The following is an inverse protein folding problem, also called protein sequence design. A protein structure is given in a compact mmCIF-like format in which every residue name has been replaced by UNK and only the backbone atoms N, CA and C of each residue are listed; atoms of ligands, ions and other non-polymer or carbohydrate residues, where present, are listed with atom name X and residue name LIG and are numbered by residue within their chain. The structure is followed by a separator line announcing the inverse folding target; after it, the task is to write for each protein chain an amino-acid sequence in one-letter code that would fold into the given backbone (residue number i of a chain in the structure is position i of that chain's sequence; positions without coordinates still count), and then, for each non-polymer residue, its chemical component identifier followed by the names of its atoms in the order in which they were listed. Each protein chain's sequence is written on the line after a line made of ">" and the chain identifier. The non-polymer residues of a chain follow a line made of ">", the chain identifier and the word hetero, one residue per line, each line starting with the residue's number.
data_IF_115050538624
#
_entry.id   IF_115050538624
#
_cell.length_a   1.000
_cell.length_b   1.000
_cell.length_c   1.000
_cell.angle_alpha   90.00
_cell.angle_beta   90.00
_cell.angle_gamma   90.00
#
_symmetry.space_group_name_H-M   'P 1'
#
loop_
_entity.id
_entity.type
_entity.pdbx_description
1 polymer ?
#
# COMPACT_ATOMS: atom_id res chain seq x y z
N UNK A 1 17.05 -0.33 2.59
CA UNK A 1 15.24 0.55 2.78
C UNK A 1 14.95 -0.49 4.19
N UNK A 2 13.95 -0.24 4.67
CA UNK A 2 13.03 -0.90 5.52
C UNK A 2 12.11 -1.44 5.14
N UNK A 3 12.03 -2.84 5.85
CA UNK A 3 10.27 -3.56 4.84
C UNK A 3 9.06 -3.30 5.93
N UNK A 4 8.46 -3.22 6.03
CA UNK A 4 7.38 -3.26 6.99
C UNK A 4 6.36 -3.80 6.53
N UNK A 5 5.12 -3.77 7.26
CA UNK A 5 3.64 -5.05 6.74
C UNK A 5 2.71 -4.08 6.69
N UNK A 6 1.93 -4.10 5.73
CA UNK A 6 0.41 -3.62 5.65
C UNK A 6 -0.39 -4.45 6.96
N UNK A 7 -1.18 -3.92 7.43
CA UNK A 7 -1.88 -4.62 8.45
C UNK A 7 -3.08 -5.50 8.05
N UNK A 8 -3.28 -5.19 6.71
CA UNK A 8 -4.27 -5.74 6.42
C UNK A 8 -3.90 -7.18 6.06
N UNK A 9 -3.03 -7.68 6.20
CA UNK A 9 -2.59 -9.13 6.40
C UNK A 9 -3.40 -10.29 7.14
N UNK A 10 -2.80 -9.07 8.77
CA UNK A 10 -3.13 -9.77 9.91
C UNK A 10 -4.80 -9.39 10.57
N UNK A 11 -5.51 -8.70 9.62
CA UNK A 11 -6.89 -7.86 9.72
C UNK A 11 -8.17 -8.67 11.04
N UNK A 12 -7.74 -10.24 10.94
CA UNK A 12 -8.66 -10.84 11.34
C UNK A 12 -7.82 -11.22 13.12
N UNK A 13 -6.70 -10.77 13.22
CA UNK A 13 -6.33 -11.14 14.81
C UNK A 13 -6.09 -9.28 15.34
N UNK A 14 -6.03 -8.55 14.44
CA UNK A 14 -5.95 -7.34 15.17
C UNK A 14 -7.36 -6.78 15.69
N UNK A 15 -8.49 -6.91 15.04
CA UNK A 15 -9.50 -6.83 15.61
C UNK A 15 -10.19 -7.37 16.61
N UNK A 16 -9.35 -8.33 17.15
CA UNK A 16 -9.41 -8.83 18.42
C UNK A 16 -8.55 -8.42 19.70
N UNK A 17 -7.33 -8.05 19.09
CA UNK A 17 -6.78 -7.40 20.30
C UNK A 17 -5.18 -6.69 19.37
N UNK A 18 -5.07 -5.63 19.35
CA UNK A 18 -4.05 -4.70 18.77
C UNK A 18 -2.45 -5.31 19.04
N UNK A 19 -2.12 -5.65 20.44
CA UNK A 19 -0.57 -5.82 21.02
C UNK A 19 -0.53 -7.18 20.86
N UNK A 20 -1.56 -8.32 20.71
CA UNK A 20 -1.28 -9.43 20.68
C UNK A 20 -1.18 -9.77 19.18
N UNK A 21 -2.17 -8.86 18.27
CA UNK A 21 -1.66 -8.95 16.78
C UNK A 21 -0.56 -8.49 16.47
N UNK A 22 0.25 -7.50 16.88
CA UNK A 22 1.72 -6.41 16.32
C UNK A 22 2.77 -7.35 17.03
N UNK A 23 2.61 -7.55 18.25
CA UNK A 23 4.03 -8.59 18.92
C UNK A 23 4.83 -9.77 17.95
N UNK A 24 4.11 -10.55 17.17
CA UNK A 24 4.85 -11.72 16.44
C UNK A 24 5.70 -10.80 15.34
N UNK A 25 5.29 -9.40 14.73
CA UNK A 25 5.69 -9.22 13.81
C UNK A 25 6.89 -8.77 14.67
N UNK A 26 7.09 -7.57 15.59
CA UNK A 26 8.10 -7.16 16.28
C UNK A 26 9.16 -7.77 16.60
N UNK A 27 8.78 -9.50 17.15
CA UNK A 27 9.86 -10.50 17.09
C UNK A 27 10.63 -11.20 15.98
N UNK A 28 9.60 -11.00 14.74
CA UNK A 28 10.56 -10.66 13.61
C UNK A 28 11.42 -9.21 13.54
N UNK A 29 11.62 -8.46 13.94
CA UNK A 29 12.30 -7.46 13.92
C UNK A 29 11.80 -6.21 12.93
N UNK A 30 10.30 -6.60 12.51
CA UNK A 30 9.46 -5.89 11.66
C UNK A 30 8.84 -4.85 12.63
N UNK A 31 9.31 -3.38 12.50
CA UNK A 31 9.05 -2.23 12.92
C UNK A 31 7.79 -1.01 12.37
N UNK A 32 7.79 -1.32 11.22
CA UNK A 32 7.34 0.02 9.91
C UNK A 32 6.27 -0.77 9.74
N UNK A 33 5.14 -0.29 10.11
CA UNK A 33 3.26 -0.71 9.95
C UNK A 33 2.76 0.52 9.06
N UNK A 34 2.04 0.22 7.95
CA UNK A 34 0.63 0.40 7.38
C UNK A 34 -0.24 -0.15 7.91
N UNK A 35 -1.10 0.53 9.05
CA UNK A 35 -2.26 0.44 9.44
C UNK A 35 -3.35 0.40 8.75
N UNK A 36 -4.01 -0.34 9.04
CA UNK A 36 -5.24 -0.34 7.80
C UNK A 36 -6.45 -1.41 8.61
N UNK A 37 -7.62 -1.43 8.48
CA UNK A 37 -8.44 -2.03 8.99
C UNK A 37 -9.41 -2.26 10.06
N UNK A 38 -8.78 -0.90 10.96
CA UNK A 38 -9.32 0.01 12.51
C UNK A 38 -10.09 0.76 11.73
N UNK A 39 -11.03 1.83 12.86
CA UNK A 39 -11.34 2.89 12.94
C UNK A 39 -10.49 3.75 13.09
N UNK A 40 -10.17 4.92 12.05
CA UNK A 40 -9.46 5.84 12.58
C UNK A 40 -9.51 7.45 13.04
N UNK A 41 -9.80 7.27 14.76
CA UNK A 41 -10.02 8.33 15.44
C UNK A 41 -9.36 8.60 17.35
N UNK A 42 -9.17 9.29 17.16
CA UNK A 42 -8.32 10.15 18.48
C UNK A 42 -8.40 8.80 19.36
N UNK A 43 -8.90 7.98 19.33
CA UNK A 43 -9.04 6.86 20.62
C UNK A 43 -8.04 5.55 20.06
N UNK A 44 -8.37 5.46 19.11
CA UNK A 44 -7.48 4.41 18.18
C UNK A 44 -6.06 4.72 18.02
N UNK A 45 -5.91 6.19 17.37
CA UNK A 45 -4.68 7.30 17.77
C UNK A 45 -3.74 7.00 19.43
N UNK A 46 -4.46 7.20 20.53
CA UNK A 46 -3.74 6.78 21.77
C UNK A 46 -2.91 5.35 21.83
N UNK A 47 -4.32 4.49 21.61
CA UNK A 47 -3.97 2.49 21.55
C UNK A 47 -2.73 2.97 20.63
N UNK A 48 -2.77 3.10 19.12
CA UNK A 48 -1.77 2.97 18.51
C UNK A 48 -0.34 3.42 19.36
N UNK A 49 -0.63 4.80 19.66
CA UNK A 49 0.78 5.47 20.24
C UNK A 49 1.05 4.84 21.29
N UNK A 50 0.43 3.96 22.43
CA UNK A 50 0.67 4.10 23.34
C UNK A 50 2.50 2.47 23.23
N UNK A 51 1.45 1.45 22.28
CA UNK A 51 2.17 0.57 21.31
C UNK A 51 3.49 0.81 20.54
N UNK A 52 3.00 2.06 19.67
CA UNK A 52 4.60 2.92 19.94
C UNK A 52 5.61 3.03 20.37
N UNK A 53 5.35 3.58 21.42
CA UNK A 53 6.16 3.67 23.17
C UNK A 53 6.61 2.74 23.70
N UNK A 54 6.07 1.60 23.52
CA UNK A 54 5.94 0.57 24.14
C UNK A 54 7.33 -0.76 23.72
N UNK A 55 6.38 -0.96 22.23
CA UNK A 55 7.20 -1.33 21.35
C UNK A 55 8.42 -0.96 20.21
N UNK A 56 8.36 -0.14 20.52
CA UNK A 56 9.25 0.94 18.93
C UNK A 56 8.71 0.79 18.09
N UNK A 57 7.38 0.32 17.52
CA UNK A 57 6.99 0.37 16.06
C UNK A 57 6.68 1.78 15.38
N UNK A 58 6.82 1.74 14.01
CA UNK A 58 7.04 3.19 13.47
C UNK A 58 5.34 3.42 12.39
N UNK A 59 4.93 3.67 12.44
CA UNK A 59 3.52 3.85 11.97
C UNK A 59 4.01 5.43 10.07
N UNK A 60 4.20 4.26 9.18
CA UNK A 60 4.79 4.54 8.35
C UNK A 60 3.44 5.27 7.48
N UNK A 61 2.41 4.79 7.69
CA UNK A 61 0.82 5.37 6.54
C UNK A 61 0.36 4.63 7.50
N UNK A 62 -1.05 5.01 7.20
CA UNK A 62 -2.25 4.07 7.39
C UNK A 62 -3.15 4.35 6.17
N UNK A 63 -3.82 3.37 6.05
CA UNK A 63 -4.61 2.88 4.82
C UNK A 63 -6.35 3.21 5.25
N UNK A 64 -6.94 4.20 4.38
CA UNK A 64 -8.47 4.74 5.25
C UNK A 64 -9.29 4.43 4.03
N UNK A 65 -11.08 3.75 4.49
CA UNK A 65 -11.54 3.82 3.23
C UNK A 65 -12.50 5.19 2.98
N UNK A 66 -12.45 5.03 1.49
CA UNK A 66 -13.26 6.13 1.33
C UNK A 66 -14.26 6.76 1.83
N UNK A 67 -15.25 6.21 2.60
CA UNK A 67 -16.31 6.83 2.95
C UNK A 67 -15.52 7.76 4.30
N UNK A 68 -14.31 7.49 5.32
CA UNK A 68 -13.70 8.18 6.08
C UNK A 68 -12.90 8.81 5.56
N UNK A 69 -11.95 9.17 4.36
CA UNK A 69 -11.15 10.21 3.75
C UNK A 69 -12.27 11.05 3.38
N UNK A 70 -13.57 10.86 3.11
CA UNK A 70 -14.22 11.91 2.51
C UNK A 70 -15.64 12.65 3.36
N UNK A 71 -15.29 11.67 4.28
CA UNK A 71 -16.55 11.69 4.97
C UNK A 71 -16.18 12.30 6.85
N UNK A 72 -15.18 11.96 7.22
CA UNK A 72 -14.86 12.73 8.29
C UNK A 72 -13.45 12.67 8.66
N UNK A 73 -12.79 14.04 8.04
CA UNK A 73 -11.72 14.20 7.95
C UNK A 73 -10.57 14.63 9.41
N UNK A 74 -11.43 14.86 9.60
CA UNK A 74 -10.68 15.16 11.58
C UNK A 74 -10.62 14.16 12.36
N UNK A 75 -11.40 13.28 12.52
CA UNK A 75 -11.17 11.82 12.88
C UNK A 75 -9.82 11.06 12.48
N UNK A 76 -9.17 11.26 11.37
CA UNK A 76 -8.46 10.73 10.74
C UNK A 76 -7.08 11.77 11.25
N UNK A 77 -7.11 13.22 11.19
CA UNK A 77 -6.39 14.11 11.45
C UNK A 77 -5.86 13.92 13.35
N UNK A 78 -6.95 13.51 13.77
CA UNK A 78 -6.80 13.16 15.23
C UNK A 78 -5.73 12.00 15.68
N UNK A 79 -6.14 10.86 14.25
CA UNK A 79 -5.41 9.52 14.52
C UNK A 79 -3.77 10.15 14.23
N UNK A 80 -3.47 10.64 13.03
CA UNK A 80 -2.61 11.00 12.75
C UNK A 80 -1.64 11.86 13.68
N UNK A 81 -2.32 12.83 14.40
CA UNK A 81 -1.45 13.91 15.66
C UNK A 81 -1.07 12.85 16.51
N UNK A 82 -1.89 11.82 17.05
CA UNK A 82 -1.89 11.05 18.09
C UNK A 82 -0.45 10.45 17.97
N UNK A 83 -0.20 9.59 16.52
CA UNK A 83 1.11 8.36 16.12
C UNK A 83 1.73 9.27 15.47
N UNK A 84 1.40 11.04 14.89
CA UNK A 84 2.67 11.30 14.56
C UNK A 84 3.04 11.05 12.86
N UNK A 85 2.18 10.06 12.61
CA UNK A 85 1.78 9.73 11.10
C UNK A 85 1.69 10.78 10.19
N UNK A 86 2.19 10.84 9.04
CA UNK A 86 1.74 12.33 8.19
C UNK A 86 1.64 11.22 6.87
N UNK A 87 1.38 10.48 6.69
CA UNK A 87 0.77 9.54 5.40
C UNK A 87 -0.40 8.80 5.32
N UNK A 88 -1.67 9.90 4.82
CA UNK A 88 -3.03 8.95 4.25
C UNK A 88 -3.34 8.26 3.01
N UNK A 89 -3.22 7.04 3.12
CA UNK A 89 -3.90 6.28 2.21
C UNK A 89 -4.99 6.02 2.03
N UNK A 90 -5.34 6.61 0.71
CA UNK A 90 -7.09 6.10 0.05
C UNK A 90 -7.04 4.49 -0.60
N UNK A 91 -7.66 3.65 0.35
CA UNK A 91 -7.73 2.77 0.28
C UNK A 91 -7.73 1.69 -1.04
N UNK A 92 -8.38 2.14 -1.78
CA UNK A 92 -9.48 1.93 -3.58
C UNK A 92 -10.35 2.96 -3.90
N UNK A 93 -10.74 3.08 -4.64
CA UNK A 93 -11.48 3.57 -5.90
C UNK A 93 -12.73 3.72 -5.12
N UNK A 94 -13.86 4.67 -4.92
CA UNK A 94 -15.02 4.37 -4.31
C UNK A 94 -16.22 3.51 -5.76
N UNK A 95 -17.00 2.68 -5.02
CA UNK A 95 -17.46 1.75 -5.75
C UNK A 95 -18.16 1.84 -6.89
N UNK A 96 -19.08 2.91 -6.33
CA UNK A 96 -19.84 4.31 -7.46
C UNK A 96 -19.26 4.48 -8.85
N UNK A 97 -17.68 4.87 -8.64
CA UNK A 97 -16.84 4.68 -9.84
C UNK A 97 -16.52 3.30 -10.55
N UNK A 98 -16.78 2.80 -9.96
CA UNK A 98 -16.42 1.30 -10.72
C UNK A 98 -17.24 0.78 -11.84
N UNK A 99 -18.63 0.85 -11.15
CA UNK A 99 -20.02 0.42 -11.72
C UNK A 99 -20.89 1.43 -12.27
N UNK A 100 -20.33 2.53 -12.19
CA UNK A 100 -21.23 4.27 -12.69
C UNK A 100 -20.55 4.93 -13.96
N UNK A 101 -21.43 5.79 -14.40
CA UNK A 101 -21.19 6.30 -15.37
C UNK A 101 -19.39 6.73 -15.55
N UNK A 102 -18.84 6.80 -16.64
CA UNK A 102 -17.14 7.21 -16.51
C UNK A 102 -17.15 9.20 -16.03
N UNK A 103 -18.12 9.65 -16.25
CA UNK A 103 -18.42 10.76 -15.40
C UNK A 103 -18.07 10.93 -13.93
N UNK A 104 -18.65 9.63 -13.09
CA UNK A 104 -18.43 9.75 -11.50
C UNK A 104 -17.13 9.62 -11.19
N UNK A 105 -16.32 9.03 -11.96
CA UNK A 105 -14.86 8.71 -11.75
C UNK A 105 -14.38 9.81 -12.07
N UNK A 106 -14.38 10.92 -13.02
CA UNK A 106 -13.69 12.36 -13.39
C UNK A 106 -14.42 13.46 -12.38
N UNK A 107 -15.94 12.77 -11.69
CA UNK A 107 -16.40 14.04 -10.55
C UNK A 107 -15.29 13.80 -9.24
N UNK A 108 -15.02 12.10 -9.29
CA UNK A 108 -14.12 11.71 -8.15
C UNK A 108 -12.47 11.89 -8.25
N UNK A 109 -12.22 12.35 -9.45
CA UNK A 109 -11.03 12.63 -9.38
C UNK A 109 -10.86 14.62 -9.48
N UNK A 110 -11.86 14.90 -9.22
CA UNK A 110 -11.60 16.42 -8.86
C UNK A 110 -11.84 16.57 -7.70
N UNK A 111 -12.56 15.83 -6.84
CA UNK A 111 -12.91 15.50 -5.54
C UNK A 111 -11.43 15.34 -4.67
N UNK A 112 -10.72 14.34 -5.19
CA UNK A 112 -9.51 13.76 -4.94
C UNK A 112 -8.32 14.89 -4.58
N UNK A 113 -8.48 15.63 -5.56
CA UNK A 113 -7.52 16.65 -5.84
C UNK A 113 -7.84 17.29 -4.80
N UNK A 114 -9.20 18.02 -4.50
CA UNK A 114 -9.31 19.07 -3.46
C UNK A 114 -9.17 18.08 -2.16
N UNK A 115 -9.33 16.89 -2.04
CA UNK A 115 -9.30 16.15 -0.54
C UNK A 115 -7.83 16.37 -0.18
N UNK A 116 -6.69 16.65 -1.56
CA UNK A 116 -5.41 16.12 -1.14
C UNK A 116 -4.76 17.76 -0.67
N UNK A 117 -5.43 19.25 -0.88
CA UNK A 117 -5.33 20.24 -0.18
C UNK A 117 -6.08 20.34 1.36
N UNK A 118 -7.06 19.61 1.68
CA UNK A 118 -7.50 19.44 2.77
C UNK A 118 -6.75 19.02 3.76
N UNK A 119 -6.34 17.63 3.62
CA UNK A 119 -5.12 17.13 4.12
C UNK A 119 -3.70 17.76 4.41
N UNK A 120 -3.32 18.49 3.02
CA UNK A 120 -2.40 19.17 2.86
C UNK A 120 -2.67 20.18 4.10
N UNK A 121 -3.75 21.21 4.40
CA UNK A 121 -3.51 21.94 5.36
C UNK A 121 -4.06 21.68 6.77
N UNK A 122 -3.83 20.21 6.99
CA UNK A 122 -3.32 19.96 8.27
C UNK A 122 -1.93 19.01 8.41
N UNK A 123 -0.81 19.48 7.43
CA UNK A 123 0.27 18.82 7.38
C UNK A 123 0.00 17.67 7.10
N UNK A 124 -0.70 16.74 6.21
CA UNK A 124 -0.89 15.46 5.91
C UNK A 124 -0.10 15.34 4.54
N UNK A 125 -0.40 14.10 3.85
CA UNK A 125 -0.16 14.09 2.94
C UNK A 125 -1.06 12.66 2.15
N UNK A 126 -2.23 13.07 1.64
CA UNK A 126 -3.04 12.23 0.88
C UNK A 126 -2.24 11.22 -0.81
N UNK A 127 -2.43 9.76 -0.17
CA UNK A 127 -1.75 9.20 -1.70
C UNK A 127 -3.28 8.11 -1.93
N UNK A 128 -3.28 7.83 -3.16
CA UNK A 128 -4.33 6.89 -3.70
C UNK A 128 -3.15 5.10 -4.14
N UNK A 129 -3.56 4.07 -3.38
CA UNK A 129 -3.99 2.89 -3.49
C UNK A 129 -4.36 2.47 -4.49
N UNK A 130 -4.01 1.93 -5.58
CA UNK A 130 -4.81 1.01 -6.86
C UNK A 130 -5.02 -0.40 -6.74
N UNK A 131 -5.79 -0.82 -7.35
CA UNK A 131 -6.12 -1.82 -8.25
C UNK A 131 -6.06 -2.19 -9.11
N UNK A 132 -6.57 -3.38 -9.68
CA UNK A 132 -6.93 -3.87 -11.14
C UNK A 132 -7.92 -3.44 -12.04
N UNK A 133 -8.98 -2.30 -11.12
CA UNK A 133 -9.97 -1.49 -11.59
C UNK A 133 -9.35 -0.25 -12.48
N UNK A 134 -8.09 0.27 -12.10
CA UNK A 134 -7.78 1.64 -12.44
C UNK A 134 -6.83 1.39 -13.89
N UNK A 135 -6.61 -0.30 -14.12
CA UNK A 135 -5.99 -0.55 -15.50
C UNK A 135 -7.44 -0.93 -16.96
N UNK A 136 -8.56 -0.28 -16.15
CA UNK A 136 -9.47 -0.76 -16.99
C UNK A 136 -9.80 0.51 -18.18
N UNK A 137 -9.78 0.28 -19.23
CA UNK A 137 -9.58 1.29 -20.50
C UNK A 137 -11.06 2.12 -20.53
N UNK A 138 -11.15 3.16 -20.73
CA UNK A 138 -12.43 4.14 -20.49
C UNK A 138 -12.50 4.33 -21.85
N UNK A 139 -14.02 4.74 -22.28
CA UNK A 139 -14.15 5.60 -23.53
C UNK A 139 -13.47 6.06 -24.73
N UNK A 140 -12.81 6.95 -23.99
CA UNK A 140 -11.74 7.71 -24.96
C UNK A 140 -9.97 7.15 -25.24
N UNK A 141 -10.27 5.83 -24.91
CA UNK A 141 -9.23 4.96 -24.73
C UNK A 141 -7.72 5.04 -24.04
N UNK A 142 -8.01 5.45 -22.89
CA UNK A 142 -7.11 5.55 -21.80
C UNK A 142 -7.45 4.95 -20.65
N UNK A 143 -6.18 4.37 -19.75
CA UNK A 143 -6.81 3.62 -18.77
C UNK A 143 -7.16 4.45 -17.47
N UNK A 144 -8.05 4.19 -16.73
CA UNK A 144 -7.98 5.21 -15.25
C UNK A 144 -6.95 5.05 -14.59
N UNK A 145 -6.02 4.54 -14.10
CA UNK A 145 -4.71 4.95 -14.06
C UNK A 145 -4.28 5.99 -14.67
N UNK A 146 -3.77 5.95 -16.31
CA UNK A 146 -3.42 6.90 -17.20
C UNK A 146 -4.05 8.51 -16.84
N UNK A 147 -5.93 8.55 -16.58
CA UNK A 147 -6.27 9.12 -16.23
C UNK A 147 -6.17 10.03 -14.89
N UNK A 148 -5.77 8.95 -13.80
CA UNK A 148 -5.07 9.41 -12.49
C UNK A 148 -4.00 10.36 -12.45
N UNK A 149 -3.46 10.00 -12.86
CA UNK A 149 -1.81 10.48 -13.45
C UNK A 149 -2.03 11.79 -14.12
N UNK A 150 -2.74 11.93 -15.24
CA UNK A 150 -2.75 13.45 -16.40
C UNK A 150 -3.07 14.30 -15.47
N UNK A 151 -4.68 13.61 -14.94
CA UNK A 151 -6.00 15.15 -13.95
C UNK A 151 -5.63 15.36 -12.46
N UNK A 152 -4.33 14.25 -12.40
CA UNK A 152 -4.56 14.53 -10.58
C UNK A 152 -2.57 15.47 -10.40
N UNK A 153 -2.24 16.35 -9.80
CA UNK A 153 -0.89 16.87 -9.70
C UNK A 153 -0.73 16.44 -8.03
N UNK A 154 -1.76 16.39 -7.17
CA UNK A 154 -1.20 16.80 -5.88
C UNK A 154 -1.39 15.25 -4.69
N UNK A 155 -2.19 14.55 -5.77
CA UNK A 155 -1.99 13.33 -5.64
C UNK A 155 -1.01 12.21 -5.25
N UNK A 156 -0.52 11.70 -4.34
CA UNK A 156 0.65 10.71 -4.12
C UNK A 156 0.07 9.01 -4.45
N UNK A 157 1.12 8.63 -4.98
CA UNK A 157 0.74 6.68 -5.12
C UNK A 157 1.20 5.99 -3.81
N UNK A 158 0.27 4.92 -3.75
CA UNK A 158 0.99 3.37 -3.01
C UNK A 158 0.59 2.33 -4.55
N UNK A 159 2.34 1.78 -4.81
CA UNK A 159 2.14 0.92 -6.07
C UNK A 159 1.42 -0.50 -5.21
N UNK A 160 0.74 -1.04 -5.92
CA UNK A 160 0.38 -2.78 -5.69
C UNK A 160 1.23 -3.46 -6.56
N UNK A 161 2.12 -4.19 -6.35
CA UNK A 161 2.90 -5.26 -7.26
C UNK A 161 2.42 -6.19 -7.92
N UNK A 162 1.14 -6.68 -7.06
CA UNK A 162 0.09 -7.97 -7.45
C UNK A 162 -0.73 -7.43 -8.34
N UNK A 163 -1.36 -6.00 -8.09
CA UNK A 163 -2.48 -5.74 -8.95
C UNK A 163 -1.80 -5.20 -10.23
N UNK A 164 -0.69 -4.64 -10.14
CA UNK A 164 -0.53 -4.18 -11.53
C UNK A 164 -0.04 -5.83 -12.61
N UNK A 165 1.11 -7.22 -11.63
CA UNK A 165 1.16 -7.85 -12.19
C UNK A 165 0.57 -8.79 -12.88
N UNK A 166 -1.05 -8.90 -12.43
CA UNK A 166 -1.92 -9.43 -12.78
C UNK A 166 -2.83 -8.84 -13.75
N UNK A 167 -2.57 -7.50 -13.89
CA UNK A 167 -3.09 -6.90 -15.10
C UNK A 167 -1.82 -6.74 -16.40
N UNK A 168 -1.24 -7.80 -16.21
CA UNK A 168 0.02 -8.38 -17.03
C UNK A 168 1.17 -7.37 -17.51
N UNK A 169 1.39 -6.28 -16.58
CA UNK A 169 1.93 -5.13 -16.45
C UNK A 169 2.82 -5.36 -15.98
N UNK A 170 4.46 -4.36 -15.83
CA UNK A 170 5.59 -4.45 -15.70
C UNK A 170 5.56 -3.30 -14.33
N UNK A 171 5.42 -3.70 -12.46
CA UNK A 171 5.65 -3.14 -11.87
C UNK A 171 6.81 -2.47 -11.59
N UNK A 172 7.77 -2.36 -12.22
CA UNK A 172 8.67 -2.17 -12.38
C UNK A 172 8.76 -0.63 -13.24
N UNK A 173 8.26 -0.91 -13.97
CA UNK A 173 8.10 -0.02 -15.21
C UNK A 173 6.80 1.37 -14.59
N UNK A 174 5.94 0.73 -13.57
CA UNK A 174 4.92 1.25 -13.00
C UNK A 174 5.26 2.51 -11.59
N UNK A 175 6.20 1.61 -11.19
CA UNK A 175 7.08 2.23 -9.96
C UNK A 175 7.78 3.72 -10.56
N UNK A 176 8.54 3.31 -11.77
CA UNK A 176 8.85 4.63 -12.92
C UNK A 176 8.03 5.42 -12.86
N UNK A 177 6.58 5.15 -13.63
CA UNK A 177 5.52 6.21 -14.08
C UNK A 177 5.14 7.08 -13.05
N UNK A 178 5.58 6.52 -11.56
CA UNK A 178 5.08 7.26 -10.35
C UNK A 178 6.06 8.42 -10.23
N UNK A 179 6.97 7.77 -10.25
CA UNK A 179 8.40 8.98 -10.36
C UNK A 179 8.50 9.67 -8.74
N UNK A 180 8.31 11.09 -8.65
CA UNK A 180 8.13 11.83 -7.38
C UNK A 180 7.08 11.74 -7.08
N UNK A 181 6.00 11.16 -7.50
CA UNK A 181 4.45 10.82 -6.93
C UNK A 181 4.50 9.51 -5.93
N UNK A 182 5.42 8.58 -6.31
CA UNK A 182 5.12 7.81 -5.70
C UNK A 182 5.91 7.56 -3.94
N UNK A 183 4.68 7.48 -3.01
CA UNK A 183 5.43 7.65 -1.56
C UNK A 183 5.21 5.89 -1.01
N UNK A 184 4.82 5.33 -1.55
CA UNK A 184 5.08 3.64 -0.93
C UNK A 184 4.52 2.34 -2.04
N UNK A 185 5.15 1.27 -1.60
CA UNK A 185 5.12 -0.01 -2.16
C UNK A 185 4.32 -0.89 -1.56
N UNK A 186 3.35 -1.97 -1.48
CA UNK A 186 2.79 -2.47 -1.53
C UNK A 186 4.02 -4.04 -2.31
N UNK A 187 4.41 -4.36 -1.48
CA UNK A 187 4.84 -6.23 -1.97
C UNK A 187 4.27 -7.15 -1.60
N UNK A 188 3.62 -7.40 -2.88
CA UNK A 188 2.58 -8.71 -2.93
C UNK A 188 2.76 -9.22 -4.30
N UNK A 189 3.47 -10.69 -3.98
CA UNK A 189 3.53 -11.38 -5.23
C UNK A 189 2.22 -12.41 -6.00
N UNK A 190 2.68 -12.62 -6.51
CA UNK A 190 1.15 -13.18 -7.57
C UNK A 190 1.75 -14.88 -7.91
N UNK A 191 1.06 -15.81 -7.46
CA UNK A 191 1.61 -17.15 -7.46
C UNK A 191 0.48 -17.57 -8.44
N UNK A 192 0.77 -18.22 -9.55
CA UNK A 192 0.34 -18.66 -10.46
C UNK A 192 -0.15 -20.40 -10.80
N UNK A 193 -1.06 -20.89 -10.03
CA UNK A 193 -1.44 -22.20 -9.70
C UNK A 193 -2.07 -22.63 -11.10
N UNK A 194 -1.80 -23.96 -11.89
CA UNK A 194 -1.73 -24.34 -13.21
C UNK A 194 -3.61 -26.03 -12.58
N UNK A 195 -4.74 -25.89 -12.67
CA UNK A 195 -5.46 -26.85 -12.66
C UNK A 195 -6.07 -27.86 -14.13
N UNK A 196 -5.17 -28.84 -14.35
CA UNK A 196 -6.15 -28.52 -16.32
C UNK A 196 -5.50 -27.80 -16.98
N UNK A 197 -6.62 -26.97 -17.76
CA UNK A 197 -6.34 -26.15 -18.65
C UNK A 197 -6.35 -24.76 -18.08
N UNK A 198 -6.52 -24.76 -17.06
CA UNK A 198 -7.17 -23.56 -16.21
C UNK A 198 -5.84 -23.10 -15.49
N UNK A 199 -5.42 -21.76 -15.30
CA UNK A 199 -4.54 -20.77 -14.29
C UNK A 199 -5.61 -20.10 -13.69
N UNK A 200 -5.11 -20.08 -12.59
CA UNK A 200 -5.70 -19.36 -11.36
C UNK A 200 -4.57 -18.69 -10.62
N UNK A 201 -4.73 -16.98 -10.54
CA UNK A 201 -3.56 -16.85 -9.60
C UNK A 201 -4.19 -16.67 -8.07
N UNK A 202 -3.14 -16.54 -7.27
CA UNK A 202 -3.56 -16.21 -5.62
C UNK A 202 -2.24 -15.39 -5.29
N UNK A 203 -2.68 -14.92 -4.20
CA UNK A 203 -1.26 -14.14 -3.61
C UNK A 203 -0.32 -15.12 -2.77
N UNK A 204 1.01 -15.06 -2.97
CA UNK A 204 2.11 -15.67 -2.78
C UNK A 204 3.29 -14.65 -1.70
N UNK A 205 4.02 -15.70 -0.94
CA UNK A 205 5.06 -14.81 -0.11
C UNK A 205 5.62 -14.26 -1.20
N UNK A 206 6.27 -13.10 -0.91
CA UNK A 206 7.18 -12.11 -1.62
C UNK A 206 8.47 -12.74 -2.00
N UNK A 207 8.82 -13.20 -3.73
CA UNK A 207 10.13 -13.60 -3.91
C UNK A 207 9.41 -15.07 -4.23
N UNK A 208 8.23 -15.93 -3.86
CA UNK A 208 7.69 -16.85 -4.22
C UNK A 208 6.94 -17.35 -5.68
N UNK A 209 6.42 -16.26 -6.22
CA UNK A 209 5.84 -15.89 -7.63
C UNK A 209 6.37 -15.05 -8.73
N UNK A 210 5.69 -14.67 -9.40
CA UNK A 210 6.60 -14.05 -10.84
C UNK A 210 6.80 -12.46 -10.68
N UNK A 211 6.67 -11.95 -9.79
CA UNK A 211 6.88 -10.23 -9.60
C UNK A 211 8.49 -10.67 -9.54
N UNK A 212 9.00 -9.53 -10.40
CA UNK A 212 10.62 -9.31 -10.37
C UNK A 212 10.88 -8.07 -9.57
N UNK A 213 10.81 -8.48 -8.43
CA UNK A 213 11.11 -7.67 -6.72
C UNK A 213 11.90 -6.89 -7.09
N UNK A 214 13.75 -7.52 -7.67
CA UNK A 214 14.80 -7.04 -7.92
C UNK A 214 14.44 -5.66 -8.89
N UNK A 215 13.97 -5.80 -9.73
CA UNK A 215 13.44 -5.03 -10.74
C UNK A 215 12.79 -3.76 -9.73
N UNK A 216 12.00 -4.19 -8.98
CA UNK A 216 11.06 -3.09 -8.33
C UNK A 216 11.73 -2.13 -7.36
N UNK A 217 12.66 -3.29 -6.49
CA UNK A 217 13.26 -2.09 -5.65
C UNK A 217 14.22 -1.13 -6.26
N UNK A 218 14.97 -1.82 -7.63
CA UNK A 218 15.93 -0.65 -8.61
C UNK A 218 15.02 -0.04 -8.76
N UNK A 219 14.28 0.05 -9.55
CA UNK A 219 13.48 1.06 -9.40
C UNK A 219 12.41 2.30 -8.54
N UNK A 220 12.29 1.58 -7.30
CA UNK A 220 12.47 2.45 -6.11
C UNK A 220 13.21 3.25 -5.90
N UNK A 221 14.12 2.97 -5.81
CA UNK A 221 15.10 3.47 -5.73
C UNK A 221 15.62 5.31 -6.52
N UNK A 222 14.81 5.08 -7.46
CA UNK A 222 15.21 6.27 -8.77
C UNK A 222 14.25 7.25 -8.23
N UNK A 223 12.81 6.60 -7.40
CA UNK A 223 11.95 7.47 -7.14
C UNK A 223 11.35 8.05 -5.30
N UNK A 224 10.74 9.12 -5.49
CA UNK A 224 10.27 8.99 -4.08
C UNK A 224 9.94 8.25 -2.84
N UNK A 225 9.92 7.27 -3.13
CA UNK A 225 9.58 6.07 -2.31
C UNK A 225 9.73 6.41 -0.92
N UNK A 226 8.85 6.19 0.20
CA UNK A 226 9.26 6.52 1.65
C UNK A 226 8.94 5.28 2.36
N UNK A 227 8.29 4.46 1.98
CA UNK A 227 8.51 3.08 2.62
C UNK A 227 8.05 1.64 1.53
N UNK A 228 8.25 0.41 2.28
CA UNK A 228 7.78 -0.75 1.76
C UNK A 228 7.29 -1.33 2.22
N UNK A 229 6.19 -2.36 2.18
CA UNK A 229 5.32 -2.75 3.01
C UNK A 229 4.69 -4.37 2.26
N UNK A 230 5.08 -5.70 2.78
CA UNK A 230 4.58 -6.68 2.93
C UNK A 230 2.89 -6.36 3.14
N UNK A 231 2.49 -6.83 1.73
CA UNK A 231 0.71 -7.48 1.83
C UNK A 231 0.62 -8.68 0.93
N UNK A 232 -0.27 -9.18 1.83
CA UNK A 232 -0.92 -10.70 1.44
C UNK A 232 -2.51 -11.16 2.29
N UNK A 233 -3.08 -11.78 1.20
CA UNK A 233 -4.23 -11.96 1.66
C UNK A 233 -3.87 -14.11 1.85
N UNK A 234 -3.63 -14.27 2.75
CA UNK A 234 -3.68 -15.65 3.78
C UNK A 234 -4.36 -16.19 5.33
N UNK A 235 -3.93 -17.11 4.82
CA UNK A 235 -4.94 -17.61 6.18
C UNK A 235 -3.87 -18.26 6.88
N UNK A 236 -2.61 -18.35 6.81
CA UNK A 236 -1.01 -18.37 7.64
C UNK A 236 -0.52 -17.20 7.78
N UNK A 237 -0.49 -15.82 8.65
CA UNK A 237 -0.04 -14.90 8.18
C UNK A 237 1.10 -14.33 8.14
N UNK A 238 1.71 -14.92 9.81
CA UNK A 238 2.65 -14.46 10.57
C UNK A 238 3.53 -15.51 9.79
N UNK A 239 3.98 -16.81 9.36
CA UNK A 239 4.59 -17.66 8.74
C UNK A 239 4.86 -16.99 7.29
N UNK A 240 3.22 -16.77 6.92
CA UNK A 240 4.18 -16.07 5.34
C UNK A 240 4.85 -14.52 5.11
N UNK A 241 4.25 -13.97 6.19
CA UNK A 241 4.56 -12.93 6.18
C UNK A 241 6.74 -13.22 6.92
N UNK A 242 6.98 -14.01 7.76
CA UNK A 242 8.36 -14.33 8.16
C UNK A 242 9.28 -14.56 6.64
N UNK A 243 8.69 -15.53 6.06
CA UNK A 243 8.96 -15.98 4.58
C UNK A 243 9.11 -14.56 3.89
N UNK A 244 8.09 -13.90 3.54
CA UNK A 244 8.18 -12.68 2.64
C UNK A 244 9.28 -11.83 3.29
N UNK A 245 9.41 -11.63 4.64
CA UNK A 245 10.58 -11.12 5.24
C UNK A 245 12.26 -11.66 4.75
N UNK A 246 12.29 -12.43 5.03
CA UNK A 246 13.07 -12.99 4.77
C UNK A 246 13.97 -12.76 3.09
N UNK A 247 12.60 -13.22 2.58
CA UNK A 247 12.99 -13.43 0.99
C UNK A 247 13.51 -12.07 0.77
N UNK A 248 12.85 -10.57 0.88
CA UNK A 248 12.69 -9.12 1.10
C UNK A 248 14.19 -8.82 1.12
N UNK A 249 14.49 -9.21 2.62
CA UNK A 249 16.16 -9.13 3.25
C UNK A 249 17.22 -9.75 1.60
N UNK A 250 17.11 -10.62 1.75
CA UNK A 250 17.77 -11.62 0.61
C UNK A 250 17.80 -11.15 -0.88
N UNK A 251 16.93 -10.14 -1.43
CA UNK A 251 16.82 -9.39 -2.34
C UNK A 251 17.96 -8.41 -2.33
N UNK A 252 17.45 -7.54 -0.96
CA UNK A 252 18.31 -6.90 -1.00
C UNK A 252 19.72 -6.67 -0.80
N UNK A 253 19.94 -7.90 -0.06
CA UNK A 253 21.42 -8.14 0.21
C UNK A 253 22.23 -8.32 -1.79
N UNK A 254 21.39 -9.22 -2.50
CA UNK A 254 21.84 -9.59 -3.72
C UNK A 254 22.04 -8.36 -4.53
N UNK A 255 21.13 -7.73 -4.85
CA UNK A 255 21.55 -6.01 -5.16
C UNK A 255 22.83 -5.16 -4.50
N UNK A 256 22.62 -5.44 -3.09
CA UNK A 256 24.22 -4.55 -2.76
C UNK A 256 24.98 -4.78 -3.27
N UNK A 257 25.22 -6.55 -3.05
CA UNK A 257 26.34 -7.20 -3.20
C UNK A 257 26.67 -6.61 -4.92
N UNK A 258 25.68 -6.83 -6.18
CA UNK A 258 25.99 -6.44 -7.64
C UNK A 258 26.76 -5.20 -7.73
N UNK A 259 26.14 -4.08 -6.70
CA UNK A 259 26.75 -3.03 -6.77
C UNK A 259 28.07 -2.42 -6.67
N UNK A 260 28.63 -3.55 -5.75
CA UNK A 260 29.88 -3.19 -5.36
C UNK A 260 31.16 -4.08 -6.36
N UNK A 261 30.55 -4.90 -7.37
CA UNK A 261 31.28 -5.39 -8.12
C UNK A 261 31.66 -4.73 -9.90
N UNK A 262 30.74 -3.38 -9.53
CA UNK A 262 31.02 -2.16 -10.60
C UNK A 262 31.73 -1.21 -10.12
#
# INVERSE_FOLDING_TARGET
>A
MNFGVQTFTIRKWQKKDLEKAYLPLIQMGIKDLEIARIHFDKNSGKTVRALMDQCGIRVSAIQVKPKQVFGDVQSVVDFCQCTGCTNVVLSQLPFFCVLGREGKFYDFLADLERQCEIYQSHGLTLAYHHHHWEYITLSNGKTRMRELLERTKKVQFVHDTYWTTKCGLSSSQQVLAFGDRLMGIHLRDLTLHKKGINVRSSDGAVGSGVVDFAAVLQAAKQTSCRYLVIEQKTDHPYEDIKKSFENCLKIQSNLEECTHEK
#
